data_IF_448856764100
#
_entry.id   IF_448856764100
#
_cell.length_a   1.000
_cell.length_b   1.000
_cell.length_c   1.000
_cell.angle_alpha   90.00
_cell.angle_beta   90.00
_cell.angle_gamma   90.00
#
_symmetry.space_group_name_H-M   'P 1'
#
loop_
_entity.id
_entity.type
_entity.pdbx_description
1 polymer ?
#
# COMPACT_ATOMS: atom_id res chain seq x y z
N UNK A 1 -42.88 16.75 -28.45
CA UNK A 1 -42.66 16.43 -26.82
C UNK A 1 -41.89 15.78 -26.75
N UNK A 2 -42.03 14.28 -27.22
CA UNK A 2 -41.45 13.18 -26.76
C UNK A 2 -39.88 12.83 -27.30
N UNK A 3 -39.69 13.64 -28.14
CA UNK A 3 -38.19 13.34 -29.35
C UNK A 3 -37.24 14.11 -28.02
N UNK A 4 -37.73 15.43 -27.65
CA UNK A 4 -36.35 16.04 -26.57
C UNK A 4 -36.34 15.48 -24.83
N UNK A 5 -37.18 14.24 -24.79
CA UNK A 5 -37.13 13.77 -23.65
C UNK A 5 -36.37 12.53 -23.54
N UNK A 6 -36.95 12.05 -24.87
CA UNK A 6 -35.26 10.76 -25.05
C UNK A 6 -34.18 11.50 -24.94
N UNK A 7 -34.02 12.42 -25.99
CA UNK A 7 -32.59 13.02 -25.94
C UNK A 7 -31.85 13.28 -24.92
N UNK A 8 -32.47 13.54 -23.49
CA UNK A 8 -32.00 14.15 -22.21
C UNK A 8 -31.44 12.95 -21.85
N UNK A 9 -32.40 11.61 -22.18
CA UNK A 9 -31.66 10.76 -21.22
C UNK A 9 -30.71 10.02 -21.21
N UNK A 10 -30.82 9.81 -23.06
CA UNK A 10 -29.75 9.42 -23.62
C UNK A 10 -28.64 9.84 -23.29
N UNK A 11 -27.95 11.36 -23.33
CA UNK A 11 -27.10 12.14 -22.80
C UNK A 11 -26.78 12.01 -21.26
N UNK A 12 -27.72 11.56 -20.31
CA UNK A 12 -27.45 11.56 -19.23
C UNK A 12 -26.82 10.16 -18.77
N UNK A 13 -27.23 9.16 -19.64
CA UNK A 13 -26.34 8.01 -20.03
C UNK A 13 -25.05 7.86 -19.97
N UNK A 14 -25.04 8.77 -21.02
CA UNK A 14 -23.29 8.58 -21.86
C UNK A 14 -22.83 9.85 -20.97
N UNK A 15 -22.87 10.82 -20.58
CA UNK A 15 -22.38 11.51 -19.11
C UNK A 15 -22.07 10.41 -18.06
N UNK A 16 -23.37 9.55 -17.39
CA UNK A 16 -22.73 8.85 -16.44
C UNK A 16 -21.83 7.88 -17.03
N UNK A 17 -21.91 7.46 -18.08
CA UNK A 17 -20.68 6.21 -19.12
C UNK A 17 -19.47 6.98 -19.06
N UNK A 18 -19.36 7.91 -19.24
CA UNK A 18 -18.34 9.30 -19.46
C UNK A 18 -17.30 9.26 -17.85
N UNK A 19 -18.48 9.84 -16.85
CA UNK A 19 -18.25 9.74 -15.26
C UNK A 19 -17.35 8.37 -15.31
N UNK A 20 -18.27 7.03 -15.40
CA UNK A 20 -17.55 6.31 -14.76
C UNK A 20 -16.69 5.90 -15.29
N UNK A 21 -16.12 5.93 -16.86
CA UNK A 21 -14.79 5.40 -17.61
C UNK A 21 -13.46 7.10 -16.82
N UNK A 22 -14.22 7.55 -16.38
CA UNK A 22 -12.99 8.47 -15.86
C UNK A 22 -12.74 8.35 -14.23
N UNK A 23 -13.67 8.03 -13.75
CA UNK A 23 -13.38 7.33 -12.18
C UNK A 23 -12.66 6.00 -12.25
N UNK A 24 -12.76 4.96 -13.49
CA UNK A 24 -11.66 4.11 -13.18
C UNK A 24 -10.81 4.11 -13.72
N UNK A 25 -9.80 5.16 -13.97
CA UNK A 25 -8.86 5.23 -14.04
C UNK A 25 -7.86 6.13 -13.39
N UNK A 26 -8.71 5.77 -12.03
CA UNK A 26 -7.95 6.56 -10.62
C UNK A 26 -7.40 5.39 -10.43
N UNK A 27 -5.89 5.93 -10.39
CA UNK A 27 -4.57 5.18 -9.44
C UNK A 27 -4.39 3.58 -10.09
N UNK A 28 -4.15 3.51 -11.20
CA UNK A 28 -3.06 3.16 -11.93
C UNK A 28 -1.68 4.43 -11.73
N UNK A 29 -1.17 4.18 -10.47
CA UNK A 29 0.37 4.68 -10.45
C UNK A 29 1.00 4.15 -11.84
N UNK A 30 1.13 4.69 -12.99
CA UNK A 30 2.38 4.86 -14.03
C UNK A 30 3.39 4.57 -13.40
N UNK A 31 3.90 3.05 -13.65
CA UNK A 31 5.11 2.58 -13.16
C UNK A 31 6.60 3.25 -13.93
N UNK A 32 7.18 4.27 -13.44
CA UNK A 32 7.86 5.21 -14.19
C UNK A 32 8.84 4.28 -14.55
N UNK A 33 9.42 4.17 -16.08
CA UNK A 33 10.62 3.63 -16.62
C UNK A 33 12.05 3.35 -15.62
N UNK A 34 11.93 4.74 -15.07
CA UNK A 34 13.39 4.71 -14.43
C UNK A 34 13.35 3.40 -12.97
N UNK A 35 12.12 2.97 -12.99
CA UNK A 35 11.90 1.52 -11.12
C UNK A 35 12.84 0.49 -12.17
N UNK A 36 12.53 0.18 -13.30
CA UNK A 36 13.22 -1.09 -14.48
C UNK A 36 14.63 -0.44 -14.11
N UNK A 37 15.68 0.63 -13.90
CA UNK A 37 16.52 0.87 -14.05
C UNK A 37 17.37 0.75 -12.18
N UNK A 38 16.64 0.51 -11.34
CA UNK A 38 16.94 0.03 -10.20
C UNK A 38 16.69 -1.55 -9.54
N UNK A 39 16.17 -2.21 -10.92
CA UNK A 39 16.41 -3.51 -10.81
C UNK A 39 17.57 -4.36 -11.78
N UNK A 40 18.28 -5.25 -11.08
CA UNK A 40 19.01 -6.14 -11.91
C UNK A 40 18.15 -6.90 -12.60
N UNK A 41 18.00 -7.03 -13.89
CA UNK A 41 17.01 -6.92 -14.96
C UNK A 41 17.69 -8.65 -15.33
N UNK A 42 18.68 -8.74 -15.01
CA UNK A 42 19.82 -10.28 -15.46
C UNK A 42 19.51 -10.71 -14.21
N UNK A 43 18.80 -10.78 -13.39
CA UNK A 43 18.64 -11.84 -12.26
C UNK A 43 17.23 -13.13 -12.61
N UNK A 44 17.52 -13.85 -12.68
CA UNK A 44 17.07 -15.59 -13.48
C UNK A 44 15.54 -15.42 -13.21
N UNK A 45 14.98 -15.92 -13.78
CA UNK A 45 13.44 -15.49 -14.11
C UNK A 45 12.44 -13.83 -14.57
N UNK A 46 13.35 -13.08 -14.76
CA UNK A 46 13.60 -11.66 -15.14
C UNK A 46 13.53 -11.14 -16.65
N UNK A 47 13.94 -12.25 -17.63
CA UNK A 47 14.44 -11.93 -18.57
C UNK A 47 12.85 -11.82 -19.68
N UNK A 48 11.85 -12.23 -19.36
CA UNK A 48 10.69 -11.48 -20.05
C UNK A 48 10.43 -9.59 -20.09
N UNK A 49 10.54 -9.63 -18.35
CA UNK A 49 10.35 -7.79 -18.09
C UNK A 49 11.65 -7.21 -18.34
N UNK A 50 12.85 -7.78 -18.90
CA UNK A 50 14.28 -6.99 -19.42
C UNK A 50 13.92 -7.00 -21.06
N UNK A 51 13.26 -8.09 -21.58
CA UNK A 51 13.14 -7.92 -22.79
C UNK A 51 11.73 -6.91 -23.23
N UNK A 52 10.89 -6.84 -22.44
CA UNK A 52 10.32 -6.28 -22.61
C UNK A 52 9.89 -4.50 -21.96
N UNK A 53 11.20 -4.56 -21.09
CA UNK A 53 11.68 -3.10 -20.77
C UNK A 53 12.81 -2.11 -22.12
N UNK A 54 13.20 -3.24 -22.54
CA UNK A 54 14.36 -2.85 -23.82
C UNK A 54 13.58 -2.64 -24.86
N UNK A 55 12.24 -3.12 -24.84
CA UNK A 55 11.22 -2.38 -26.27
C UNK A 55 10.56 -1.69 -26.24
N UNK A 56 10.73 -0.59 -25.04
CA UNK A 56 9.89 0.46 -24.62
C UNK A 56 8.46 0.00 -24.47
N UNK A 57 8.28 -1.72 -23.64
CA UNK A 57 7.06 -1.78 -23.61
C UNK A 57 6.76 -1.80 -22.07
N UNK A 58 6.90 -0.75 -21.10
CA UNK A 58 7.60 -0.47 -19.82
C UNK A 58 5.79 -0.75 -19.08
N UNK A 59 4.76 -0.65 -19.37
CA UNK A 59 3.43 -1.48 -19.20
C UNK A 59 3.47 -2.87 -19.07
N UNK A 60 3.53 -3.41 -20.11
CA UNK A 60 3.85 -4.91 -20.26
C UNK A 60 4.81 -5.44 -19.29
N UNK A 61 5.83 -4.96 -19.22
CA UNK A 61 7.35 -4.95 -18.57
C UNK A 61 6.63 -5.16 -17.11
N UNK A 62 5.85 -4.36 -16.46
CA UNK A 62 5.54 -4.08 -14.99
C UNK A 62 4.01 -5.13 -14.62
N UNK A 63 3.45 -5.73 -15.64
CA UNK A 63 3.03 -6.92 -15.73
C UNK A 63 3.46 -7.86 -15.45
N UNK A 64 4.66 -8.01 -16.22
CA UNK A 64 5.45 -9.36 -16.33
C UNK A 64 6.32 -9.25 -14.80
N UNK A 65 6.63 -8.13 -14.80
CA UNK A 65 7.54 -8.42 -13.23
C UNK A 65 6.39 -8.51 -12.10
N UNK A 66 5.40 -8.00 -12.42
CA UNK A 66 3.99 -8.38 -11.08
C UNK A 66 3.63 -10.17 -10.79
N UNK A 67 3.56 -10.31 -12.20
CA UNK A 67 3.50 -11.87 -12.51
C UNK A 67 4.98 -13.05 -12.15
N UNK A 68 6.19 -12.12 -12.67
CA UNK A 68 7.23 -13.15 -11.37
C UNK A 68 7.16 -12.95 -9.54
N UNK A 69 6.67 -11.88 -9.53
CA UNK A 69 6.53 -11.60 -8.08
C UNK A 69 5.80 -12.38 -7.88
N UNK A 70 4.21 -12.99 -7.96
CA UNK A 70 3.13 -13.76 -7.90
C UNK A 70 3.25 -15.30 -7.90
N UNK A 71 4.05 -15.59 -8.87
CA UNK A 71 4.36 -16.66 -8.98
C UNK A 71 6.22 -17.27 -8.05
N UNK A 72 6.43 -16.56 -7.25
CA UNK A 72 7.27 -16.53 -6.71
C UNK A 72 7.02 -17.53 -5.40
N UNK A 73 7.96 -18.82 -5.03
CA UNK A 73 7.63 -19.50 -4.01
C UNK A 73 8.88 -20.00 -3.27
N UNK A 74 10.15 -19.47 -3.55
CA UNK A 74 11.35 -19.28 -2.78
C UNK A 74 11.60 -18.75 -1.50
N UNK A 75 10.62 -16.95 -1.97
CA UNK A 75 10.80 -16.84 -0.46
C UNK A 75 10.79 -16.99 0.85
N UNK A 76 11.53 -17.11 1.59
CA UNK A 76 11.02 -17.77 2.90
C UNK A 76 11.44 -16.34 4.36
N UNK A 77 10.19 -16.75 5.03
CA UNK A 77 10.21 -15.65 6.17
C UNK A 77 10.12 -16.14 7.25
N UNK A 78 10.22 -16.14 8.28
CA UNK A 78 10.29 -16.88 9.93
C UNK A 78 8.79 -17.28 10.33
N UNK A 79 8.13 -16.60 9.73
CA UNK A 79 6.74 -16.63 10.51
C UNK A 79 5.31 -17.06 9.42
N UNK A 80 6.31 -17.24 8.18
CA UNK A 80 4.60 -17.25 6.89
C UNK A 80 5.63 -18.26 6.14
N UNK A 81 4.67 -19.35 5.94
CA UNK A 81 4.37 -20.40 4.64
C UNK A 81 4.20 -19.75 3.84
N UNK A 82 4.85 -19.18 2.59
CA UNK A 82 4.49 -19.03 1.78
C UNK A 82 3.53 -19.66 0.73
N UNK A 83 3.55 -20.87 0.96
CA UNK A 83 3.38 -22.15 0.06
C UNK A 83 2.10 -22.58 1.06
N UNK A 84 1.30 -22.35 1.73
CA UNK A 84 0.09 -22.49 3.00
C UNK A 84 -0.23 -21.60 3.89
N UNK A 85 -0.19 -20.28 3.11
CA UNK A 85 -0.76 -18.70 3.71
C UNK A 85 -2.03 -19.22 4.52
N UNK A 86 -2.10 -19.15 5.55
CA UNK A 86 -3.36 -19.38 6.65
C UNK A 86 -3.34 -17.84 7.49
N UNK A 87 -4.79 -17.85 7.68
CA UNK A 87 -5.21 -16.19 8.17
C UNK A 87 -6.04 -16.87 9.64
N UNK A 88 -6.08 -16.48 10.54
CA UNK A 88 -6.89 -16.55 11.78
C UNK A 88 -8.20 -15.57 11.29
N UNK A 89 -9.57 -16.02 12.32
CA UNK A 89 -10.15 -14.80 12.42
C UNK A 89 -9.79 -13.58 13.03
N UNK A 90 -8.95 -13.48 13.65
CA UNK A 90 -8.73 -11.87 14.61
C UNK A 90 -7.79 -11.23 13.45
N UNK A 91 -7.16 -12.37 12.71
CA UNK A 91 -6.18 -11.31 11.88
C UNK A 91 -6.79 -11.06 10.38
N UNK A 92 -8.20 -11.90 10.05
CA UNK A 92 -8.85 -11.63 8.93
C UNK A 92 -9.22 -10.05 9.52
N UNK A 93 -9.94 -9.93 10.77
CA UNK A 93 -10.70 -8.73 11.20
C UNK A 93 -9.92 -7.69 11.03
N UNK A 94 -8.61 -7.91 11.80
CA UNK A 94 -7.26 -6.75 11.53
C UNK A 94 -6.89 -6.31 10.09
N UNK A 95 -7.04 -6.87 9.10
CA UNK A 95 -6.77 -6.83 7.81
C UNK A 95 -8.08 -6.09 6.97
N UNK A 96 -9.32 -6.25 7.60
CA UNK A 96 -10.63 -5.91 7.41
C UNK A 96 -10.82 -4.23 8.22
N UNK A 97 -10.18 -4.20 9.32
CA UNK A 97 -10.28 -3.04 10.37
C UNK A 97 -8.84 -2.28 9.06
N UNK A 98 -7.75 -2.83 9.03
CA UNK A 98 -6.77 -1.90 8.23
C UNK A 98 -7.13 -1.12 7.09
N UNK A 99 -8.64 -1.36 6.29
CA UNK A 99 -9.24 -1.34 5.03
C UNK A 99 -9.65 0.04 5.29
N UNK A 100 -10.44 0.65 6.38
CA UNK A 100 -10.79 1.41 6.96
C UNK A 100 -9.85 2.60 8.03
N UNK A 101 -8.49 2.28 7.60
CA UNK A 101 -7.96 3.04 8.61
C UNK A 101 -7.71 2.89 10.50
N UNK A 102 -8.55 1.42 10.56
CA UNK A 102 -8.07 0.96 11.62
C UNK A 102 -7.11 0.25 12.43
N UNK A 103 -6.05 0.45 12.72
CA UNK A 103 -4.94 -0.29 12.99
C UNK A 103 -4.37 -1.18 13.92
N UNK A 104 -4.28 -2.31 13.43
CA UNK A 104 -3.92 -3.21 14.62
C UNK A 104 -2.62 -2.66 15.24
N UNK A 105 -2.02 -2.53 15.92
CA UNK A 105 -0.64 -2.13 16.33
C UNK A 105 0.20 -2.87 17.77
N UNK A 106 -0.54 -3.49 18.20
CA UNK A 106 -0.27 -4.58 19.50
C UNK A 106 -1.33 -4.69 19.95
N UNK A 107 -1.20 -6.09 20.68
CA UNK A 107 -2.59 -6.85 21.42
C UNK A 107 -2.52 -5.96 22.74
N UNK A 108 -1.72 -5.42 23.29
CA UNK A 108 -1.75 -4.41 24.55
C UNK A 108 -2.38 -3.30 24.18
N UNK A 109 -2.91 -2.84 22.99
CA UNK A 109 -3.39 -1.76 22.83
C UNK A 109 -4.75 -1.70 22.06
N UNK A 110 -5.83 -2.69 22.46
CA UNK A 110 -6.82 -3.21 21.81
C UNK A 110 -8.09 -2.53 22.89
N UNK A 111 -9.06 -2.54 22.27
CA UNK A 111 -8.95 -2.37 20.88
C UNK A 111 -8.35 -1.46 19.44
N UNK A 112 -8.21 -1.55 18.70
CA UNK A 112 -7.99 -0.92 17.62
C UNK A 112 -8.22 0.43 17.20
N UNK A 113 -7.28 1.61 17.26
CA UNK A 113 -8.10 2.95 17.21
C UNK A 113 -7.69 3.30 15.46
N UNK A 114 -8.96 3.81 15.53
CA UNK A 114 -9.05 4.69 13.77
C UNK A 114 -8.37 6.03 13.79
N UNK A 115 -7.50 6.43 12.93
CA UNK A 115 -6.99 6.73 12.31
C UNK A 115 -6.90 8.19 11.17
N UNK A 116 -8.06 8.46 10.76
CA UNK A 116 -9.08 9.07 10.43
C UNK A 116 -9.52 8.53 8.35
N UNK A 117 -10.00 9.05 8.18
CA UNK A 117 -9.92 8.99 6.70
C UNK A 117 -8.26 9.65 5.80
N UNK A 118 -8.40 10.37 6.40
CA UNK A 118 -7.01 10.99 5.72
C UNK A 118 -6.31 11.19 7.22
N UNK A 119 -5.13 9.68 6.76
CA UNK A 119 -4.21 9.23 8.12
C UNK A 119 -3.53 10.20 8.67
N UNK A 120 -4.31 10.11 10.10
CA UNK A 120 -3.28 11.05 10.80
C UNK A 120 -2.12 10.24 11.78
N UNK A 121 -1.08 9.85 11.01
CA UNK A 121 0.05 9.20 11.09
C UNK A 121 0.60 9.61 12.88
N UNK A 122 0.58 11.17 13.26
CA UNK A 122 0.70 11.40 14.45
C UNK A 122 -0.49 11.68 15.55
N UNK A 123 -1.68 10.87 15.29
CA UNK A 123 -2.80 10.31 16.48
C UNK A 123 -2.29 9.89 17.65
N UNK A 124 -2.54 10.42 18.34
CA UNK A 124 -1.70 10.00 19.94
C UNK A 124 -3.31 9.52 20.73
N UNK A 125 -3.98 8.69 20.78
CA UNK A 125 -4.66 8.43 21.67
C UNK A 125 -4.76 7.95 22.94
N UNK A 126 -3.79 7.96 23.30
CA UNK A 126 -3.39 7.24 24.76
C UNK A 126 -1.40 8.03 24.90
N UNK A 127 -1.53 8.76 25.74
CA UNK A 127 -0.06 9.32 26.53
C UNK A 127 0.93 7.79 26.53
N UNK A 128 1.18 7.41 25.35
CA UNK A 128 2.24 6.51 25.22
C UNK A 128 3.09 6.02 24.38
N UNK A 129 4.08 6.13 24.49
CA UNK A 129 5.16 6.66 23.46
C UNK A 129 5.24 5.14 22.71
N UNK A 130 5.07 4.16 23.61
CA UNK A 130 5.36 2.76 23.09
C UNK A 130 3.69 2.29 21.83
N UNK A 131 3.01 2.90 22.31
CA UNK A 131 1.80 3.17 20.76
C UNK A 131 2.03 3.90 19.58
N UNK A 132 2.84 4.70 19.84
CA UNK A 132 3.56 5.64 18.41
C UNK A 132 4.64 4.55 18.04
N UNK A 133 5.32 3.88 18.32
CA UNK A 133 6.38 3.35 18.03
C UNK A 133 5.98 2.04 17.01
N UNK A 134 4.61 1.88 18.02
CA UNK A 134 4.27 0.33 17.22
C UNK A 134 3.26 0.72 16.28
N UNK A 135 2.97 1.52 16.70
CA UNK A 135 1.95 2.49 14.94
C UNK A 135 3.07 2.02 13.51
N UNK A 136 4.27 2.96 13.64
CA UNK A 136 5.30 3.30 12.85
C UNK A 136 5.76 1.84 12.54
N UNK A 137 5.67 0.35 13.08
CA UNK A 137 5.96 -0.75 12.27
C UNK A 137 5.11 -1.55 11.96
N UNK A 138 3.69 -1.25 11.22
CA UNK A 138 2.93 -1.54 10.28
C UNK A 138 2.25 -2.88 10.53
N UNK A 139 1.92 -3.88 11.29
CA UNK A 139 2.09 -4.74 12.27
C UNK A 139 0.76 -5.19 11.70
N UNK A 140 -0.76 -4.30 11.22
CA UNK A 140 -1.66 -5.03 9.92
C UNK A 140 -1.52 -5.02 8.99
N UNK A 141 -0.31 -4.53 8.33
CA UNK A 141 0.39 -4.98 7.34
C UNK A 141 0.55 -6.54 6.41
N UNK A 142 0.84 -7.41 7.33
CA UNK A 142 0.65 -8.71 7.29
C UNK A 142 -0.33 -9.06 7.34
N UNK A 143 -1.14 -9.06 8.39
CA UNK A 143 -2.72 -9.69 7.95
C UNK A 143 -3.42 -9.01 6.44
N UNK A 144 -3.34 -8.14 6.08
CA UNK A 144 -3.67 -7.61 4.87
C UNK A 144 -2.95 -8.23 3.92
N UNK A 145 -1.26 -8.18 3.92
CA UNK A 145 -0.79 -9.44 2.90
C UNK A 145 -1.21 -10.65 2.70
N UNK A 146 -1.23 -11.62 4.17
CA UNK A 146 -2.38 -12.91 4.18
C UNK A 146 -3.37 -12.70 3.48
N UNK A 147 -4.80 -11.61 3.81
CA UNK A 147 -6.17 -11.67 3.47
C UNK A 147 -5.82 -11.51 1.76
N UNK A 148 -5.02 -10.60 1.18
CA UNK A 148 -4.60 -10.88 -0.14
C UNK A 148 -4.41 -11.86 -1.18
N UNK A 149 -3.47 -12.94 -0.57
CA UNK A 149 -2.58 -14.07 -0.78
C UNK A 149 -3.83 -15.07 -1.02
N UNK A 150 -4.50 -14.82 0.32
CA UNK A 150 -5.75 -16.49 0.44
C UNK A 150 -6.96 -15.71 -0.75
N UNK A 151 -7.10 -14.31 -0.76
CA UNK A 151 -8.37 -14.25 -1.74
C UNK A 151 -8.22 -13.73 -2.84
N UNK A 152 -7.23 -13.34 -3.34
CA UNK A 152 -6.90 -12.37 -4.57
C UNK A 152 -7.31 -11.48 -4.90
N UNK A 153 -7.94 -10.81 -3.47
CA UNK A 153 -8.57 -9.30 -3.74
C UNK A 153 -8.07 -8.64 -3.41
N UNK A 154 -7.71 -7.19 -5.03
CA UNK A 154 -6.76 -6.38 -5.14
C UNK A 154 -7.16 -5.35 -3.70
N UNK A 155 -8.26 -5.71 -3.14
CA UNK A 155 -8.41 -3.96 -2.47
C UNK A 155 -7.67 -4.42 -1.43
N UNK A 156 -6.93 -4.99 -0.73
CA UNK A 156 -6.03 -5.33 0.33
C UNK A 156 -4.71 -4.73 -0.30
N UNK A 157 -3.90 -5.06 -1.70
CA UNK A 157 -2.79 -5.13 -2.15
C UNK A 157 -3.10 -3.32 -2.16
N UNK A 158 -3.82 -2.70 -3.05
CA UNK A 158 -3.94 -1.13 -3.27
C UNK A 158 -4.03 -0.67 -1.94
N UNK A 159 -4.70 -1.04 -1.05
CA UNK A 159 -4.87 -0.31 0.24
C UNK A 159 -3.63 -0.07 0.71
N UNK A 160 -3.04 -1.47 0.90
CA UNK A 160 -1.37 -1.80 1.75
C UNK A 160 -0.68 -0.59 0.69
N UNK A 161 -0.53 -0.29 -0.63
CA UNK A 161 0.32 0.37 -1.26
C UNK A 161 -0.09 1.97 -0.95
N UNK A 162 -1.46 2.28 -0.65
CA UNK A 162 -1.93 3.33 -0.38
C UNK A 162 -1.44 3.99 1.00
N UNK A 163 -1.33 3.07 1.76
CA UNK A 163 -1.04 3.41 3.35
C UNK A 163 0.23 3.50 3.28
N UNK A 164 1.25 2.93 2.55
CA UNK A 164 2.57 2.70 2.62
C UNK A 164 3.42 4.24 2.44
N UNK A 165 2.69 4.34 0.55
CA UNK A 165 2.86 5.91 -0.04
C UNK A 165 2.79 6.80 0.74
N UNK A 166 1.44 6.98 1.79
CA UNK A 166 1.08 8.10 2.75
C UNK A 166 1.70 8.29 3.81
N UNK A 167 2.28 7.13 4.23
CA UNK A 167 3.37 7.53 5.54
C UNK A 167 4.21 7.93 4.99
N UNK A 168 5.15 7.32 3.80
CA UNK A 168 6.88 7.82 3.83
C UNK A 168 6.60 9.81 2.84
N UNK A 169 5.04 9.76 2.77
CA UNK A 169 5.19 11.54 2.28
C UNK A 169 4.40 12.26 3.48
N UNK A 170 3.99 11.60 4.19
CA UNK A 170 3.74 12.47 5.48
C UNK A 170 4.77 12.31 6.63
N UNK A 171 5.58 11.15 6.28
CA UNK A 171 7.05 11.13 7.38
C UNK A 171 8.03 10.95 6.69
N UNK A 172 9.13 12.26 6.15
CA UNK A 172 9.89 12.58 5.28
C UNK A 172 10.65 12.13 5.86
N UNK A 173 12.03 11.69 5.80
CA UNK A 173 13.35 11.81 6.63
C UNK A 173 13.84 13.21 6.38
N UNK A 174 13.84 13.31 7.55
CA UNK A 174 14.50 15.07 8.24
C UNK A 174 16.09 14.49 7.88
N UNK A 175 16.74 15.32 6.99
CA UNK A 175 18.54 15.21 7.28
C UNK A 175 18.91 15.77 8.48
N UNK A 176 19.14 15.07 9.57
CA UNK A 176 19.89 16.10 10.45
C UNK A 176 21.18 16.02 10.66
N UNK A 177 21.79 17.29 11.35
CA UNK A 177 23.47 17.60 11.01
C UNK A 177 24.34 16.21 12.15
N UNK A 178 25.17 16.47 12.17
CA UNK A 178 26.01 15.79 13.04
C UNK A 178 25.57 16.32 14.20
N UNK A 179 25.60 17.76 14.43
CA UNK A 179 25.11 18.49 15.66
C UNK A 179 23.97 18.40 16.46
N UNK A 180 23.33 18.46 15.49
CA UNK A 180 21.66 18.49 16.10
C UNK A 180 21.69 16.68 16.34
N UNK A 181 22.09 15.69 15.86
CA UNK A 181 22.21 14.49 16.13
C UNK A 181 22.58 13.81 17.70
N UNK A 182 23.69 14.77 17.87
CA UNK A 182 24.42 14.41 18.90
C UNK A 182 23.73 14.94 19.81
N UNK A 183 22.94 16.14 19.51
CA UNK A 183 22.28 16.65 21.06
C UNK A 183 21.22 16.43 21.28
N UNK A 184 20.33 15.28 20.31
CA UNK A 184 19.55 14.66 20.44
C UNK A 184 19.87 13.34 21.23
N UNK A 185 20.85 12.69 20.46
CA UNK A 185 21.15 11.60 21.41
C UNK A 185 21.52 11.94 22.92
N UNK A 186 22.03 12.51 22.83
CA UNK A 186 22.26 13.33 24.15
C UNK A 186 21.05 13.47 25.54
N UNK A 187 20.24 13.87 24.84
CA UNK A 187 19.05 14.08 25.41
C UNK A 187 18.89 15.45 25.45
N UNK A 188 19.90 16.17 25.52
CA UNK A 188 19.66 17.98 25.18
C UNK A 188 18.77 18.55 24.84
N UNK A 189 17.99 18.15 23.59
CA UNK A 189 17.08 18.73 22.69
C UNK A 189 16.23 17.00 22.78
N UNK A 190 14.36 17.45 22.43
CA UNK A 190 13.72 16.29 21.91
C UNK A 190 13.69 16.29 20.35
N UNK A 191 13.95 15.00 20.02
CA UNK A 191 13.49 15.07 18.57
C UNK A 191 12.56 15.09 18.94
N UNK A 192 11.64 15.72 17.07
CA UNK A 192 10.37 15.34 16.77
C UNK A 192 10.07 14.23 16.26
#
# INVERSE_FOLDING_TARGET
>A
YNTYYIMNKTLKYIILLAIACFVSKGYAQELKSEVFSLLNLDYPGLEKVKALHQEGKDEDAAKALLDYYRARTNVKTPDINLNKVTISKEEQQWADDGLKHTFFVHKGYQPSYNYGEDINWQYWPVKDNELRWQLHRHKWFTPMGKAYRISGDEKYAKEWAHQYIDWIKKNPLVKMDKKEYELVSDGKIKGE
#
